data_IF_280020523746
#
_entry.id   IF_280020523746
#
_cell.length_a   1.000
_cell.length_b   1.000
_cell.length_c   1.000
_cell.angle_alpha   90.00
_cell.angle_beta   90.00
_cell.angle_gamma   90.00
#
_symmetry.space_group_name_H-M   'P 1'
#
loop_
_entity.id
_entity.type
_entity.pdbx_description
1 polymer ?
#
# COMPACT_ATOMS: atom_id res chain seq x y z
N UNK A 1 -1.34 -13.68 13.89
CA UNK A 1 0.06 -13.67 13.96
C UNK A 1 1.48 -12.91 13.26
N UNK A 2 1.38 -13.94 12.38
CA UNK A 2 2.47 -13.41 11.33
C UNK A 2 1.98 -12.25 10.19
N UNK A 3 0.62 -12.58 10.01
CA UNK A 3 0.02 -11.21 8.50
C UNK A 3 -0.07 -9.64 9.59
N UNK A 4 -0.45 -9.65 11.13
CA UNK A 4 -0.19 -8.43 12.02
C UNK A 4 1.41 -8.35 12.02
N UNK A 5 2.45 -9.30 12.30
CA UNK A 5 3.76 -8.97 12.47
C UNK A 5 4.66 -8.04 11.21
N UNK A 6 3.91 -8.71 10.13
CA UNK A 6 4.11 -8.06 8.63
C UNK A 6 3.91 -6.79 8.19
N UNK A 7 2.69 -6.43 8.79
CA UNK A 7 2.22 -4.90 8.74
C UNK A 7 3.32 -3.76 10.29
N UNK A 8 2.94 -4.53 11.10
CA UNK A 8 4.12 -3.64 12.23
C UNK A 8 5.85 -3.46 12.23
N UNK A 9 5.94 -4.35 11.13
CA UNK A 9 7.32 -4.75 10.52
C UNK A 9 7.88 -4.48 8.97
N UNK A 10 7.39 -3.61 8.13
CA UNK A 10 7.45 -3.35 6.82
C UNK A 10 8.39 -3.83 5.95
N UNK A 11 9.72 -3.79 6.79
CA UNK A 11 10.95 -3.69 6.43
C UNK A 11 11.33 -5.21 5.85
N UNK A 12 9.98 -6.08 6.76
CA UNK A 12 10.70 -7.61 6.64
C UNK A 12 9.47 -8.12 5.99
N UNK A 13 8.61 -7.60 5.20
CA UNK A 13 7.63 -8.21 4.34
C UNK A 13 7.99 -9.31 3.27
N UNK A 14 9.34 -8.75 2.54
CA UNK A 14 9.74 -10.54 1.64
C UNK A 14 9.79 -11.56 2.62
N UNK A 15 10.70 -11.55 3.87
CA UNK A 15 10.86 -12.44 4.66
C UNK A 15 9.59 -12.86 5.16
N UNK A 16 8.30 -12.53 5.72
CA UNK A 16 7.47 -12.77 5.78
C UNK A 16 6.56 -13.24 4.52
N UNK A 17 6.87 -12.99 3.41
CA UNK A 17 5.54 -13.49 2.26
C UNK A 17 6.51 -14.71 1.89
N UNK A 18 7.68 -14.81 2.24
CA UNK A 18 7.71 -16.04 1.58
C UNK A 18 7.95 -17.48 2.85
N UNK A 19 7.61 -16.88 4.16
CA UNK A 19 7.31 -18.01 4.79
C UNK A 19 5.65 -18.47 4.30
N UNK A 20 4.96 -17.55 4.33
CA UNK A 20 3.62 -17.80 3.56
C UNK A 20 3.16 -18.69 2.10
N UNK A 21 4.32 -18.30 1.82
CA UNK A 21 4.54 -19.31 0.16
C UNK A 21 4.53 -21.09 0.94
N UNK A 22 5.75 -21.00 1.70
CA UNK A 22 5.99 -22.43 1.96
C UNK A 22 4.69 -22.83 2.52
N UNK A 23 3.83 -22.11 3.25
CA UNK A 23 2.26 -22.63 4.20
C UNK A 23 1.58 -22.20 3.31
N UNK A 24 1.41 -22.06 1.76
CA UNK A 24 0.42 -21.78 0.54
C UNK A 24 -0.76 -22.95 0.71
N UNK A 25 0.10 -24.05 0.66
CA UNK A 25 -1.11 -25.76 0.39
C UNK A 25 -1.29 -26.25 1.97
N UNK A 26 -1.12 -25.44 3.06
CA UNK A 26 -0.94 -26.39 4.33
C UNK A 26 -2.68 -26.04 4.15
N UNK A 27 -3.79 -27.09 4.79
CA UNK A 27 -4.52 -27.34 4.62
C UNK A 27 -4.84 -26.75 6.65
N UNK A 28 -5.92 -25.80 6.58
CA UNK A 28 -6.54 -25.16 7.85
C UNK A 28 -8.48 -25.40 7.67
N UNK A 29 -8.46 -26.39 9.14
CA UNK A 29 -9.79 -25.83 9.47
C UNK A 29 -10.77 -24.28 8.78
N UNK A 30 -11.67 -24.95 8.05
CA UNK A 30 -12.63 -23.26 7.33
C UNK A 30 -13.80 -23.32 8.93
N UNK A 31 -13.73 -22.58 9.50
CA UNK A 31 -14.45 -21.89 10.92
C UNK A 31 -15.91 -21.61 9.61
N UNK A 32 -15.82 -21.71 8.31
CA UNK A 32 -17.52 -21.27 7.96
C UNK A 32 -18.18 -22.42 7.03
N UNK A 33 -17.44 -23.23 7.29
CA UNK A 33 -18.28 -24.63 6.98
C UNK A 33 -18.20 -26.10 7.71
N UNK A 34 -19.21 -26.26 8.65
CA UNK A 34 -19.18 -27.53 9.54
C UNK A 34 -18.51 -28.89 9.07
N UNK A 35 -17.74 -29.16 8.05
CA UNK A 35 -17.07 -30.09 7.65
C UNK A 35 -16.12 -29.39 6.42
N UNK A 36 -15.21 -28.45 5.95
CA UNK A 36 -14.50 -28.05 4.79
C UNK A 36 -13.23 -27.74 5.20
N UNK A 37 -12.25 -28.35 5.02
CA UNK A 37 -11.15 -27.96 4.92
C UNK A 37 -10.63 -26.57 4.27
N UNK A 38 -9.90 -25.83 4.09
CA UNK A 38 -9.58 -24.84 3.36
C UNK A 38 -7.57 -24.88 3.36
N UNK A 39 -7.49 -23.99 2.38
CA UNK A 39 -5.73 -23.98 2.20
C UNK A 39 -5.67 -22.61 2.58
N UNK A 40 -4.54 -22.64 3.30
CA UNK A 40 -3.58 -21.24 3.92
C UNK A 40 -3.63 -20.42 2.96
N UNK A 41 -3.42 -20.33 1.35
CA UNK A 41 -3.11 -19.39 0.79
C UNK A 41 -4.99 -19.15 0.29
N UNK A 42 -6.09 -19.68 0.75
CA UNK A 42 -7.23 -19.01 0.30
C UNK A 42 -7.74 -18.07 1.77
N UNK A 43 -7.57 -18.88 2.74
CA UNK A 43 -7.44 -17.65 4.05
C UNK A 43 -6.50 -16.45 3.50
N UNK A 44 -5.47 -16.08 3.33
CA UNK A 44 -4.47 -14.89 3.25
C UNK A 44 -5.62 -14.11 2.15
N UNK A 45 -5.59 -15.00 0.76
CA UNK A 45 -6.27 -14.08 0.16
C UNK A 45 -7.81 -13.49 0.68
N UNK A 46 -8.70 -14.26 1.58
CA UNK A 46 -9.75 -13.04 2.05
C UNK A 46 -9.27 -12.21 3.19
N UNK A 47 -8.17 -12.73 3.71
CA UNK A 47 -7.64 -11.55 4.91
C UNK A 47 -7.30 -10.41 4.43
N UNK A 48 -6.64 -10.35 2.82
CA UNK A 48 -5.96 -9.21 2.21
C UNK A 48 -7.54 -8.58 1.48
N UNK A 49 -8.77 -9.42 1.12
CA UNK A 49 -9.37 -8.55 0.69
C UNK A 49 -10.02 -7.87 1.70
N UNK A 50 -10.68 -8.78 2.72
CA UNK A 50 -11.37 -7.75 4.18
C UNK A 50 -10.11 -6.57 4.54
N UNK A 51 -8.76 -6.62 4.47
CA UNK A 51 -8.18 -5.95 5.48
C UNK A 51 -8.14 -4.48 4.38
N UNK A 52 -7.98 -4.61 2.96
CA UNK A 52 -7.68 -3.20 2.23
C UNK A 52 -9.70 -2.83 2.07
N UNK A 53 -10.70 -3.52 1.83
CA UNK A 53 -11.91 -2.92 2.07
C UNK A 53 -12.07 -1.95 3.53
N UNK A 54 -11.48 -2.83 5.10
CA UNK A 54 -11.38 -1.96 5.68
C UNK A 54 -10.71 -0.47 5.94
N UNK A 55 -9.77 -0.69 5.07
CA UNK A 55 -9.13 0.81 4.43
C UNK A 55 -10.25 1.94 3.81
N UNK A 56 -10.21 0.97 3.14
CA UNK A 56 -11.27 2.00 2.29
C UNK A 56 -12.31 2.48 3.00
N UNK A 57 -12.99 1.63 4.16
CA UNK A 57 -14.24 2.01 4.62
C UNK A 57 -13.79 3.20 5.54
N UNK A 58 -12.81 3.06 6.08
CA UNK A 58 -12.33 3.54 7.43
C UNK A 58 -11.82 5.11 6.69
N UNK A 59 -10.77 4.80 5.45
CA UNK A 59 -11.23 6.15 4.40
C UNK A 59 -12.22 6.93 4.71
N UNK A 60 -13.35 6.84 4.57
CA UNK A 60 -14.35 7.09 4.17
C UNK A 60 -14.70 7.85 5.29
N UNK A 61 -14.55 6.68 6.48
CA UNK A 61 -15.61 7.41 7.81
C UNK A 61 -14.74 8.46 8.06
N UNK A 62 -13.40 8.82 8.29
CA UNK A 62 -13.23 10.03 8.46
C UNK A 62 -13.33 11.08 8.18
N UNK A 63 -14.07 10.97 6.69
CA UNK A 63 -15.26 12.11 6.65
C UNK A 63 -16.09 12.74 7.24
N UNK A 64 -17.04 11.54 8.20
CA UNK A 64 -18.31 12.01 9.26
C UNK A 64 -17.13 12.15 10.44
N UNK A 65 -16.69 11.84 11.00
CA UNK A 65 -16.21 12.00 12.43
C UNK A 65 -15.41 13.38 12.49
N UNK A 66 -15.01 13.94 11.03
CA UNK A 66 -14.26 15.27 11.31
C UNK A 66 -15.18 16.67 11.68
N UNK A 67 -16.64 15.74 11.14
CA UNK A 67 -18.17 16.77 11.38
C UNK A 67 -18.54 16.99 12.98
N UNK A 68 -18.37 15.41 13.31
CA UNK A 68 -18.89 15.19 14.11
C UNK A 68 -18.24 15.11 16.02
N UNK A 69 -17.06 14.83 15.34
CA UNK A 69 -16.42 14.03 16.87
C UNK A 69 -15.35 15.59 17.19
N UNK A 70 -15.34 16.71 16.99
CA UNK A 70 -14.38 17.85 17.22
C UNK A 70 -15.30 18.20 19.01
N UNK A 71 -16.74 17.44 19.58
CA UNK A 71 -17.06 17.82 20.43
C UNK A 71 -16.76 16.54 21.82
N UNK A 72 -16.29 15.90 21.29
CA UNK A 72 -16.30 14.29 22.48
C UNK A 72 -14.89 13.67 22.39
N UNK A 73 -13.65 14.12 21.72
CA UNK A 73 -12.53 13.50 22.09
C UNK A 73 -11.12 14.53 22.03
N UNK A 74 -10.25 14.20 22.95
CA UNK A 74 -9.09 15.36 23.04
C UNK A 74 -8.48 14.76 21.82
N UNK A 75 -7.90 15.97 21.14
CA UNK A 75 -6.83 16.02 19.97
C UNK A 75 -6.50 14.92 20.22
N UNK A 76 -5.67 14.95 20.54
CA UNK A 76 -4.10 13.93 20.93
C UNK A 76 -4.43 12.41 20.52
N UNK A 77 -5.77 11.93 20.78
CA UNK A 77 -6.26 10.90 20.85
C UNK A 77 -6.73 10.32 19.62
N UNK A 78 -7.05 11.17 18.90
CA UNK A 78 -7.58 11.42 17.40
C UNK A 78 -5.76 11.49 16.68
N UNK A 79 -4.99 12.34 16.76
CA UNK A 79 -3.65 12.14 16.04
C UNK A 79 -3.25 10.61 16.00
N UNK A 80 -2.93 10.11 17.03
CA UNK A 80 -2.42 8.96 17.81
C UNK A 80 -3.40 7.70 16.73
N UNK A 81 -4.12 7.55 16.54
CA UNK A 81 -5.32 6.92 15.69
C UNK A 81 -5.17 6.86 14.36
N UNK A 82 -5.05 8.36 13.92
CA UNK A 82 -4.89 8.89 12.82
C UNK A 82 -3.29 7.85 12.28
N UNK A 83 -2.31 8.25 13.02
CA UNK A 83 -0.75 7.91 12.57
C UNK A 83 -0.80 6.40 12.96
N UNK A 84 -1.57 5.48 13.87
CA UNK A 84 -1.82 4.01 13.67
C UNK A 84 -2.33 3.67 12.15
N UNK A 85 -3.61 4.29 12.16
CA UNK A 85 -4.30 3.65 11.08
C UNK A 85 -3.51 3.98 9.49
N UNK A 86 -2.50 5.15 9.03
CA UNK A 86 -1.57 5.19 8.10
C UNK A 86 -0.33 4.42 7.92
N UNK A 87 -0.25 4.10 9.18
CA UNK A 87 1.27 2.98 9.51
C UNK A 87 0.61 1.88 8.99
N UNK A 88 -0.52 1.18 9.40
CA UNK A 88 -1.31 -0.51 8.83
C UNK A 88 -1.66 -0.01 7.75
N UNK A 89 -1.84 1.09 7.29
CA UNK A 89 -2.69 0.82 5.91
C UNK A 89 -1.57 0.89 5.11
N UNK A 90 0.12 1.41 5.23
CA UNK A 90 1.08 1.35 4.31
C UNK A 90 1.40 0.22 4.74
N UNK A 91 1.58 -0.35 6.00
CA UNK A 91 2.53 -2.01 5.73
C UNK A 91 1.73 -3.06 5.46
N UNK A 92 0.70 -3.03 5.08
CA UNK A 92 -0.36 -3.85 4.52
C UNK A 92 -0.44 -3.91 2.87
N UNK A 93 -0.19 -2.25 2.10
CA UNK A 93 -0.73 -2.79 1.10
C UNK A 93 1.15 -3.24 0.81
N UNK A 94 2.44 -2.72 1.66
CA UNK A 94 3.85 -3.50 1.16
C UNK A 94 3.56 -4.66 1.15
N UNK A 95 3.06 -5.16 2.15
CA UNK A 95 2.79 -7.17 2.64
C UNK A 95 2.25 -7.63 1.27
N UNK A 96 1.09 -6.92 0.65
CA UNK A 96 0.03 -7.45 -0.28
C UNK A 96 1.24 -7.23 -1.79
N UNK A 97 1.81 -5.85 -1.53
CA UNK A 97 3.07 -6.01 -2.77
C UNK A 97 3.64 -7.57 -2.97
N UNK A 98 4.49 -7.74 -1.74
CA UNK A 98 5.24 -8.60 -1.59
C UNK A 98 4.28 -10.16 -2.09
N UNK A 99 3.67 -10.43 -1.36
CA UNK A 99 2.27 -11.55 -1.45
C UNK A 99 2.29 -11.70 -3.03
N UNK A 100 2.41 -10.44 -3.84
CA UNK A 100 1.46 -10.84 -5.08
C UNK A 100 3.17 -11.42 -5.86
N UNK A 101 4.18 -10.74 -5.90
CA UNK A 101 5.82 -11.15 -5.90
C UNK A 101 5.72 -12.58 -6.19
N UNK A 102 5.40 -13.04 -5.24
CA UNK A 102 5.56 -14.88 -4.87
C UNK A 102 4.15 -15.26 -5.05
N UNK A 103 3.60 -14.75 -5.94
CA UNK A 103 2.37 -15.33 -6.21
C UNK A 103 1.40 -16.12 -5.80
N UNK A 104 1.00 -15.41 -4.89
CA UNK A 104 0.13 -15.77 -3.65
C UNK A 104 -1.07 -15.00 -3.88
N UNK A 105 -0.94 -14.12 -4.34
CA UNK A 105 -1.88 -12.98 -4.19
C UNK A 105 -1.94 -13.52 -6.36
N UNK A 106 -3.66 -12.89 -6.47
CA UNK A 106 -3.73 -13.02 -7.97
C UNK A 106 -3.16 -11.54 -8.63
N UNK A 107 -2.85 -11.17 -10.13
CA UNK A 107 -2.83 -9.61 -9.89
C UNK A 107 -3.96 -8.93 -9.93
N UNK A 108 -5.36 -9.51 -10.45
CA UNK A 108 -6.87 -8.88 -10.39
C UNK A 108 -7.10 -8.15 -9.14
N UNK A 109 -6.75 -9.12 -7.87
CA UNK A 109 -7.05 -8.40 -6.81
C UNK A 109 -6.17 -7.51 -6.88
N UNK A 110 -4.75 -6.80 -7.00
CA UNK A 110 -4.56 -5.86 -6.88
C UNK A 110 -5.31 -4.73 -7.68
N UNK A 111 -5.41 -5.19 -9.09
CA UNK A 111 -6.24 -4.41 -10.63
C UNK A 111 -7.54 -3.65 -9.39
N UNK A 112 -8.61 -4.45 -8.55
CA UNK A 112 -9.21 -4.03 -7.95
C UNK A 112 -8.66 -2.92 -6.69
N UNK A 113 -8.17 -3.13 -6.17
CA UNK A 113 -7.48 -2.14 -4.81
C UNK A 113 -6.59 -0.87 -5.83
N UNK A 114 -6.25 -1.13 -6.45
CA UNK A 114 -5.87 0.30 -7.33
C UNK A 114 -6.88 0.86 -8.02
N UNK A 115 -8.32 0.13 -8.57
CA UNK A 115 -9.04 0.83 -9.28
C UNK A 115 -9.86 1.78 -8.04
N UNK A 116 -9.70 0.84 -6.80
CA UNK A 116 -10.31 1.86 -5.55
C UNK A 116 -9.78 2.64 -5.01
N UNK A 117 -8.73 2.38 -5.33
CA UNK A 117 -7.76 3.88 -4.31
C UNK A 117 -7.47 5.08 -5.35
N UNK A 118 -7.90 5.01 -6.22
CA UNK A 118 -7.30 6.00 -7.42
C UNK A 118 -8.89 7.32 -7.49
N UNK A 119 -9.41 6.34 -6.69
CA UNK A 119 -11.39 7.05 -6.86
C UNK A 119 -11.36 7.68 -5.57
N UNK A 120 -9.90 8.08 -4.43
CA UNK A 120 -10.37 8.37 -3.57
C UNK A 120 -9.19 9.59 -3.37
N UNK A 121 -9.37 10.94 -3.45
CA UNK A 121 -8.65 11.86 -3.48
C UNK A 121 -7.79 12.69 -2.15
N UNK A 122 -7.68 11.43 -1.21
CA UNK A 122 -7.26 11.36 0.14
C UNK A 122 -6.00 11.07 -0.19
N UNK A 123 -4.59 11.59 1.07
CA UNK A 123 -3.88 11.04 1.32
C UNK A 123 -3.36 9.84 1.68
N UNK A 124 -3.99 8.94 2.18
CA UNK A 124 -3.86 7.55 2.97
C UNK A 124 -3.52 6.67 1.88
N UNK A 125 -5.23 6.85 0.93
CA UNK A 125 -5.34 6.15 -0.33
C UNK A 125 -4.46 6.33 -1.40
N UNK A 126 -4.00 7.35 -1.30
CA UNK A 126 -3.12 7.92 -3.09
C UNK A 126 -1.63 7.77 -2.19
N UNK A 127 -0.97 7.54 -0.99
CA UNK A 127 -0.30 6.92 -0.79
C UNK A 127 0.15 5.78 -0.91
N UNK A 128 -0.76 4.80 -0.45
CA UNK A 128 -0.80 3.45 -0.91
C UNK A 128 -1.43 3.08 -2.46
N UNK A 129 -1.66 3.90 -3.06
CA UNK A 129 -1.36 3.67 -4.61
C UNK A 129 -0.58 4.13 -4.91
N UNK A 130 0.48 4.86 -4.91
CA UNK A 130 2.22 5.17 -5.22
C UNK A 130 2.80 4.18 -4.94
N UNK A 131 2.90 3.84 -3.66
CA UNK A 131 3.40 2.37 -3.00
C UNK A 131 3.31 1.04 -4.01
N UNK A 132 1.93 0.96 -4.54
CA UNK A 132 1.64 -0.15 -5.22
C UNK A 132 2.13 -0.11 -6.17
N UNK A 133 2.16 0.90 -6.80
CA UNK A 133 2.59 1.56 -8.42
C UNK A 133 3.91 1.76 -8.29
N UNK A 134 4.71 1.53 -7.52
CA UNK A 134 6.56 1.57 -7.48
C UNK A 134 7.00 0.11 -7.39
N UNK A 135 5.73 -0.90 -6.63
CA UNK A 135 6.03 -1.95 -6.57
C UNK A 135 6.37 -3.02 -7.41
N UNK A 136 5.19 -2.80 -8.21
CA UNK A 136 4.56 -4.36 -8.76
C UNK A 136 4.26 -3.33 -10.11
N UNK A 137 4.28 -1.96 -10.60
CA UNK A 137 3.71 -1.38 -11.49
C UNK A 137 3.78 -1.40 -12.89
N UNK A 138 5.08 -2.07 -13.06
CA UNK A 138 5.09 -2.59 -14.41
C UNK A 138 4.77 -3.55 -14.75
N UNK A 139 3.98 -4.45 -14.12
CA UNK A 139 3.54 -6.10 -14.12
C UNK A 139 1.54 -5.60 -14.41
N UNK A 140 1.27 -4.57 -14.47
CA UNK A 140 -0.26 -3.94 -14.26
C UNK A 140 -0.01 -2.89 -15.44
N UNK A 141 -1.67 -2.70 -16.03
CA UNK A 141 -2.17 -1.97 -16.99
C UNK A 141 -2.61 -1.14 -16.44
N UNK A 142 -2.30 0.12 -16.42
CA UNK A 142 -2.81 1.50 -15.35
C UNK A 142 -2.94 2.45 -16.22
N UNK A 143 -3.26 2.47 -17.39
CA UNK A 143 -3.23 3.36 -18.21
C UNK A 143 -4.72 5.12 -17.80
N UNK A 144 -5.37 4.49 -17.46
CA UNK A 144 -6.77 5.25 -16.39
C UNK A 144 -6.61 5.85 -15.28
N UNK A 145 -5.24 4.94 -14.54
CA UNK A 145 -5.11 5.75 -13.03
C UNK A 145 -3.80 6.71 -12.97
N UNK A 146 -3.27 6.63 -14.07
CA UNK A 146 -2.06 7.67 -14.10
C UNK A 146 -3.06 8.95 -14.93
N UNK A 147 -3.69 9.05 -15.48
CA UNK A 147 -4.24 10.24 -15.92
C UNK A 147 -5.21 11.12 -14.51
N UNK A 148 -5.30 10.31 -13.24
CA UNK A 148 -6.14 11.16 -12.44
C UNK A 148 -4.75 11.20 -11.14
N UNK A 149 -3.56 10.17 -11.89
CA UNK A 149 -2.24 11.07 -10.64
C UNK A 149 -2.16 12.27 -11.27
N UNK A 150 -2.10 12.77 -13.14
CA UNK A 150 -1.74 13.77 -13.54
C UNK A 150 -2.98 15.09 -12.90
N UNK A 151 -4.34 14.83 -12.92
CA UNK A 151 -4.89 15.96 -12.01
C UNK A 151 -4.60 16.03 -10.07
N UNK A 152 -4.65 15.17 -9.57
CA UNK A 152 -4.18 15.26 -8.46
C UNK A 152 -2.60 15.74 -7.93
N UNK A 153 -1.93 16.02 -8.85
CA UNK A 153 -0.75 16.24 -8.95
C UNK A 153 -0.61 18.10 -8.97
N UNK A 154 -2.07 18.41 -9.79
CA UNK A 154 -2.14 19.57 -9.80
C UNK A 154 -2.41 20.37 -8.36
N UNK A 155 -1.59 21.84 -8.00
CA UNK A 155 -2.04 22.46 -6.71
C UNK A 155 -3.23 23.28 -6.84
N UNK A 156 -3.67 23.74 -8.53
CA UNK A 156 -4.93 24.38 -8.38
C UNK A 156 -5.88 23.03 -7.87
N UNK A 157 -5.98 21.85 -8.31
CA UNK A 157 -7.17 20.66 -8.58
C UNK A 157 -7.28 20.17 -7.04
N UNK A 158 -6.42 20.16 -6.30
CA UNK A 158 -5.84 18.85 -4.86
C UNK A 158 -5.79 19.44 -3.69
N UNK A 159 -6.83 19.36 -2.86
CA UNK A 159 -6.25 19.99 -1.68
C UNK A 159 -4.94 18.95 -1.05
N UNK A 160 -4.21 17.98 -1.45
CA UNK A 160 -3.67 17.34 -0.70
C UNK A 160 -2.24 17.81 -0.41
N UNK A 161 -1.31 17.50 0.41
CA UNK A 161 -0.12 17.66 0.95
C UNK A 161 1.26 17.93 0.41
N UNK A 162 2.05 18.85 -0.13
CA UNK A 162 3.17 19.14 -0.92
C UNK A 162 3.78 17.74 -1.26
N UNK A 163 4.07 16.75 0.30
CA UNK A 163 4.37 15.67 0.38
C UNK A 163 3.74 14.56 -0.54
N UNK A 164 2.70 14.58 -0.60
CA UNK A 164 1.71 13.25 -1.23
C UNK A 164 1.88 14.12 -2.68
N UNK A 165 2.05 15.25 -3.37
CA UNK A 165 2.17 15.34 -4.69
C UNK A 165 3.52 15.34 -5.27
N UNK A 166 4.66 15.48 -4.46
CA UNK A 166 5.76 14.83 -4.78
C UNK A 166 5.95 13.29 -5.27
N UNK A 167 4.93 12.70 -3.98
CA UNK A 167 5.51 11.03 -4.13
C UNK A 167 4.41 10.79 -5.43
N UNK A 168 3.74 11.76 -5.56
CA UNK A 168 2.47 11.17 -7.03
C UNK A 168 3.59 11.73 -8.34
N UNK A 169 4.28 12.74 -7.99
CA UNK A 169 5.19 13.21 -9.24
C UNK A 169 6.06 12.20 -9.18
N UNK A 170 7.02 11.63 -8.36
CA UNK A 170 8.13 10.77 -8.18
C UNK A 170 7.58 9.76 -9.33
N UNK A 171 6.35 8.90 -8.56
CA UNK A 171 5.38 7.62 -9.51
C UNK A 171 5.21 8.07 -10.89
N UNK A 172 4.98 9.39 -11.04
CA UNK A 172 4.84 9.45 -12.80
C UNK A 172 6.11 9.50 -13.63
N UNK A 173 7.02 10.12 -13.11
CA UNK A 173 8.51 10.29 -13.50
C UNK A 173 9.00 8.36 -13.84
N UNK A 174 8.58 7.88 -12.47
CA UNK A 174 9.63 6.55 -12.30
C UNK A 174 7.80 5.29 -14.20
N UNK A 175 6.81 5.72 -14.22
CA UNK A 175 6.46 5.43 -14.88
C UNK A 175 6.89 5.69 -16.55
N UNK A 176 7.27 6.74 -16.55
CA UNK A 176 7.70 7.60 -17.78
C UNK A 176 9.08 7.16 -18.24
N UNK A 177 9.99 6.98 -16.96
CA UNK A 177 11.32 6.21 -17.39
C UNK A 177 11.05 4.76 -16.63
N UNK A 178 10.09 4.30 -17.53
CA UNK A 178 9.77 2.48 -18.18
C UNK A 178 9.92 1.72 -16.76
N UNK A 179 9.85 2.41 -15.53
CA UNK A 179 10.01 1.78 -14.38
C UNK A 179 11.61 1.60 -13.83
N UNK A 180 12.39 2.00 -14.88
CA UNK A 180 13.99 1.92 -14.01
C UNK A 180 14.27 3.16 -13.05
N UNK A 181 14.63 2.58 -11.50
CA UNK A 181 15.06 3.60 -10.62
C UNK A 181 15.83 4.10 -11.06
N UNK A 182 16.16 5.80 -10.86
CA UNK A 182 17.40 6.46 -11.11
C UNK A 182 18.61 6.35 -10.03
N UNK A 183 19.07 6.04 -10.40
CA UNK A 183 20.74 4.95 -9.61
C UNK A 183 20.96 6.79 -8.99
N UNK A 184 20.67 6.68 -7.40
CA UNK A 184 21.55 8.05 -6.92
C UNK A 184 23.33 7.57 -6.84
N UNK A 185 23.96 8.03 -7.72
CA UNK A 185 24.68 8.46 -7.60
C UNK A 185 25.48 9.22 -6.55
N UNK A 186 26.04 7.85 -5.53
CA UNK A 186 26.49 8.62 -4.31
C UNK A 186 27.95 9.00 -4.72
N UNK A 187 27.94 10.14 -4.61
CA UNK A 187 29.54 10.96 -4.74
C UNK A 187 30.57 11.09 -3.48
N UNK A 188 31.12 9.51 -3.41
CA UNK A 188 31.48 9.44 -2.42
C UNK A 188 33.05 9.02 -2.71
N UNK A 189 33.12 8.79 -4.84
CA UNK A 189 34.35 8.05 -4.67
C UNK A 189 35.35 9.28 -5.50
N UNK A 190 35.22 10.31 -5.84
CA UNK A 190 36.21 11.68 -6.16
C UNK A 190 36.84 12.33 -5.45
N UNK A 191 36.93 11.72 -3.77
CA UNK A 191 38.00 12.67 -2.85
C UNK A 191 39.22 11.36 -2.43
N UNK A 192 39.20 10.60 -3.07
CA UNK A 192 40.49 9.55 -2.60
C UNK A 192 41.57 9.66 -4.17
N UNK A 193 41.53 10.45 -4.95
CA UNK A 193 42.15 10.44 -6.30
C UNK A 193 42.93 11.48 -6.37
N UNK A 194 42.93 12.95 -4.83
CA UNK A 194 43.65 13.53 -5.21
C UNK A 194 44.83 13.60 -4.27
N UNK A 195 44.95 13.03 -3.56
CA UNK A 195 46.77 13.26 -3.13
C UNK A 195 47.14 11.27 -3.05
N UNK A 196 47.96 11.59 -4.58
CA UNK A 196 48.89 11.00 -5.22
C UNK A 196 50.28 11.60 -6.02
#
# INVERSE_FOLDING_TARGET
MLFQKAIDEPIFCPQYAHICLLMKNIEVDSKEQECGTTTFRKVLVRMCQNAFESIIAQSRMMIKHSIEKRKKRTQEKIDQNDVVYRKRSIGYCRFMCELLKVEILIPQILDVCVAKLVKSPKEIPLECLCIILKHVGKEIDHYSVFEKLYEYSSECKSKLSARIRCMILDTIDLKNNSWVQRHRIEETTLLHEKRE
#
